data_IF_307469024833
#
_entry.id   IF_307469024833
#
_cell.length_a   1.000
_cell.length_b   1.000
_cell.length_c   1.000
_cell.angle_alpha   90.00
_cell.angle_beta   90.00
_cell.angle_gamma   90.00
#
_symmetry.space_group_name_H-M   'P 1'
#
loop_
_entity.id
_entity.type
_entity.pdbx_description
1 polymer ?
#
# COMPACT_ATOMS: atom_id res chain seq x y z
N UNK A 1 -5.57 10.64 17.99
CA UNK A 1 -5.41 9.98 16.80
C UNK A 1 -5.39 8.33 17.75
N UNK A 2 -5.69 8.58 18.96
CA UNK A 2 -6.42 7.68 19.56
C UNK A 2 -7.94 6.85 18.71
N UNK A 3 -8.00 6.00 18.33
CA UNK A 3 -9.34 5.30 18.10
C UNK A 3 -9.52 4.95 16.45
N UNK A 4 -8.01 5.50 15.64
CA UNK A 4 -8.52 5.37 14.43
C UNK A 4 -7.95 3.52 13.70
N UNK A 5 -7.90 2.81 14.65
CA UNK A 5 -7.55 1.91 13.87
C UNK A 5 -8.10 0.55 14.39
N UNK A 6 -9.03 -0.62 14.19
CA UNK A 6 -9.19 -1.74 14.34
C UNK A 6 -8.96 -3.02 13.52
N UNK A 7 -8.60 -3.71 14.81
CA UNK A 7 -8.28 -4.87 14.47
C UNK A 7 -9.50 -5.83 14.03
N UNK A 8 -9.46 -6.32 12.55
CA UNK A 8 -10.12 -7.48 12.02
C UNK A 8 -9.76 -8.71 11.98
N UNK A 9 -10.73 -9.74 11.36
CA UNK A 9 -10.33 -10.77 11.36
C UNK A 9 -8.94 -11.12 10.14
N UNK A 10 -8.15 -11.75 10.54
CA UNK A 10 -7.26 -12.33 9.60
C UNK A 10 -7.52 -12.50 8.19
N UNK A 11 -6.55 -12.65 7.51
CA UNK A 11 -7.10 -13.39 6.49
C UNK A 11 -6.73 -14.64 6.02
N UNK A 12 -7.58 -15.41 5.65
CA UNK A 12 -7.06 -16.86 5.26
C UNK A 12 -5.71 -16.91 4.49
N UNK A 13 -4.77 -18.01 4.65
CA UNK A 13 -3.46 -18.16 4.04
C UNK A 13 -2.17 -16.67 4.54
N UNK A 14 -2.40 -16.13 5.07
CA UNK A 14 -2.02 -15.08 5.33
C UNK A 14 -0.20 -15.44 5.83
N UNK A 15 0.30 -15.04 4.22
CA UNK A 15 1.97 -15.22 4.83
C UNK A 15 2.88 -13.98 5.82
N UNK A 16 3.17 -14.64 7.04
CA UNK A 16 3.78 -13.49 7.88
C UNK A 16 4.77 -12.37 7.51
N UNK A 17 5.36 -12.94 6.82
CA UNK A 17 7.14 -12.62 5.94
C UNK A 17 7.34 -13.14 4.56
N UNK A 18 7.57 -11.64 3.78
CA UNK A 18 8.24 -11.54 2.76
C UNK A 18 9.42 -10.99 2.98
N UNK A 19 10.68 -11.41 2.22
CA UNK A 19 12.00 -10.84 2.42
C UNK A 19 12.58 -10.85 0.60
N UNK A 20 12.99 -10.18 0.18
CA UNK A 20 14.00 -10.37 -1.09
C UNK A 20 15.30 -9.98 -1.16
N UNK A 21 16.34 -10.87 -1.57
CA UNK A 21 17.91 -10.38 -1.34
C UNK A 21 17.82 -9.51 -3.14
N UNK A 22 18.26 -8.60 -2.95
CA UNK A 22 19.08 -7.48 -4.09
C UNK A 22 20.07 -7.57 -4.39
N UNK A 23 20.78 -8.09 -4.06
CA UNK A 23 22.27 -8.03 -3.87
C UNK A 23 22.85 -8.85 -5.19
N UNK A 24 21.97 -9.39 -5.93
CA UNK A 24 22.62 -9.91 -7.24
C UNK A 24 22.30 -8.22 -8.56
N UNK A 25 20.82 -7.62 -8.62
CA UNK A 25 20.70 -6.38 -8.98
C UNK A 25 21.76 -5.51 -8.91
N UNK A 26 22.14 -5.51 -7.49
CA UNK A 26 23.09 -4.40 -7.05
C UNK A 26 24.31 -4.29 -7.74
N UNK A 27 24.71 -5.83 -7.65
CA UNK A 27 26.28 -5.81 -8.07
C UNK A 27 26.65 -6.06 -9.65
N UNK A 28 25.33 -6.47 -10.38
CA UNK A 28 25.61 -6.50 -11.57
C UNK A 28 24.98 -5.79 -12.21
N UNK A 29 23.93 -4.85 -11.60
CA UNK A 29 23.36 -3.62 -12.39
C UNK A 29 23.54 -2.56 -11.71
N UNK A 30 24.92 -2.33 -10.56
CA UNK A 30 25.18 -1.11 -9.89
C UNK A 30 23.47 -0.34 -9.65
N UNK A 31 22.80 -0.84 -9.63
CA UNK A 31 21.36 -0.77 -9.14
C UNK A 31 20.92 -0.33 -7.67
N UNK A 32 20.38 0.49 -6.97
CA UNK A 32 19.93 0.79 -5.60
C UNK A 32 18.86 1.94 -5.46
N UNK A 33 18.06 1.10 -4.32
CA UNK A 33 16.88 2.31 -4.47
C UNK A 33 17.01 3.82 -4.57
N UNK A 34 16.45 5.05 -5.19
CA UNK A 34 16.31 5.87 -5.37
C UNK A 34 15.93 6.45 -3.98
N UNK A 35 15.04 5.58 -3.12
CA UNK A 35 14.25 6.89 -1.89
C UNK A 35 13.98 5.26 -0.90
N UNK A 36 14.23 5.73 0.46
CA UNK A 36 13.97 4.95 1.51
C UNK A 36 12.33 5.25 2.10
N UNK A 37 11.90 4.13 2.56
CA UNK A 37 10.56 3.49 2.62
C UNK A 37 9.83 4.94 3.51
N UNK A 38 10.67 5.79 4.56
CA UNK A 38 9.63 7.05 4.91
C UNK A 38 9.58 8.13 3.68
N UNK A 39 10.57 8.34 3.15
CA UNK A 39 10.44 9.31 2.03
C UNK A 39 8.84 9.31 1.05
N UNK A 40 9.30 7.68 0.61
CA UNK A 40 8.23 7.11 -0.51
C UNK A 40 7.10 6.94 0.25
N UNK A 41 6.93 6.82 1.58
CA UNK A 41 5.46 7.20 2.21
C UNK A 41 4.70 8.59 2.55
N UNK A 42 5.43 9.02 2.67
CA UNK A 42 5.05 10.64 2.29
C UNK A 42 4.81 11.27 1.24
N UNK A 43 5.74 10.85 0.38
CA UNK A 43 5.30 10.99 -0.95
C UNK A 43 4.02 10.93 -1.47
N UNK A 44 3.99 9.19 -1.28
CA UNK A 44 2.35 8.37 -1.20
C UNK A 44 1.58 9.73 -0.61
N UNK A 45 1.58 9.76 0.57
CA UNK A 45 0.44 9.95 1.03
C UNK A 45 -0.08 11.55 0.22
N UNK A 46 0.78 12.72 -0.04
CA UNK A 46 1.11 14.09 -0.37
C UNK A 46 0.26 13.97 -2.07
N UNK A 47 0.65 12.61 -2.67
CA UNK A 47 -0.15 12.24 -4.03
C UNK A 47 -1.47 12.12 -3.56
N UNK A 48 -1.53 11.32 -2.96
CA UNK A 48 -3.47 11.19 -3.23
C UNK A 48 -4.11 12.12 -2.47
N UNK A 49 -3.58 12.98 -1.52
CA UNK A 49 -4.00 14.26 -1.23
C UNK A 49 -4.97 15.46 -2.21
N UNK A 50 -3.15 15.36 -3.13
CA UNK A 50 -3.24 15.77 -4.26
C UNK A 50 -4.29 15.80 -5.19
N UNK A 51 -4.92 14.49 -5.06
CA UNK A 51 -5.22 13.87 -6.34
C UNK A 51 -6.75 12.85 -6.17
N UNK A 52 -7.50 14.15 -5.44
CA UNK A 52 -8.75 13.46 -4.95
C UNK A 52 -9.86 12.98 -6.37
N UNK A 53 -9.83 14.16 -7.01
CA UNK A 53 -10.48 13.58 -8.40
C UNK A 53 -10.55 12.54 -9.12
N UNK A 54 -8.87 11.71 -9.07
CA UNK A 54 -8.60 10.68 -9.69
C UNK A 54 -9.47 9.43 -8.52
N UNK A 55 -9.50 9.99 -7.22
CA UNK A 55 -10.15 8.76 -6.33
C UNK A 55 -11.63 8.61 -6.46
N UNK A 56 -11.78 9.54 -6.74
CA UNK A 56 -13.00 9.85 -6.88
C UNK A 56 -13.68 8.73 -8.23
N UNK A 57 -12.95 8.72 -9.25
CA UNK A 57 -13.47 7.86 -9.96
C UNK A 57 -13.39 6.54 -10.04
N UNK A 58 -12.15 6.16 -9.00
CA UNK A 58 -11.97 4.80 -9.25
C UNK A 58 -12.50 3.85 -7.81
N UNK A 59 -12.85 5.09 -6.73
CA UNK A 59 -13.70 4.29 -5.87
C UNK A 59 -14.88 4.17 -5.59
N UNK A 60 -15.14 4.11 -6.86
CA UNK A 60 -17.06 4.15 -6.58
C UNK A 60 -17.80 2.57 -7.50
N UNK A 61 -18.92 2.40 -7.19
CA UNK A 61 -19.25 1.27 -7.94
C UNK A 61 -19.25 -0.10 -7.20
N UNK A 62 -18.38 -0.96 -8.63
CA UNK A 62 -18.20 -2.20 -8.00
C UNK A 62 -17.03 -2.30 -6.91
N UNK A 63 -15.73 -1.20 -6.81
CA UNK A 63 -15.21 -0.76 -5.77
C UNK A 63 -15.80 -0.42 -4.11
N UNK A 64 -16.90 -0.43 -3.97
CA UNK A 64 -17.76 -0.14 -3.07
C UNK A 64 -18.59 -1.34 -2.58
N UNK A 65 -18.96 -2.20 -3.70
CA UNK A 65 -19.60 -3.42 -3.47
C UNK A 65 -19.08 -4.27 -2.87
N UNK A 66 -17.23 -4.51 -3.39
CA UNK A 66 -16.26 -5.20 -3.33
C UNK A 66 -16.09 -5.31 -1.64
N UNK A 67 -15.99 -3.83 -1.24
CA UNK A 67 -15.50 -3.65 -0.05
C UNK A 67 -16.86 -3.71 1.29
N UNK A 68 -17.60 -3.68 0.32
CA UNK A 68 -18.92 -3.97 1.44
C UNK A 68 -19.06 -5.37 2.11
N UNK A 69 -18.88 -6.54 0.99
CA UNK A 69 -18.97 -7.94 0.80
C UNK A 69 -17.84 -7.85 1.65
N UNK A 70 -16.58 -7.39 1.68
CA UNK A 70 -15.17 -8.38 2.09
C UNK A 70 -14.82 -7.29 3.83
N UNK A 71 -15.76 -6.36 3.93
CA UNK A 71 -14.95 -5.51 5.13
C UNK A 71 -16.51 -5.31 6.24
N UNK A 72 -17.86 -5.55 5.65
CA UNK A 72 -18.93 -4.99 6.61
C UNK A 72 -19.19 -5.87 7.61
#
# INVERSE_FOLDING_TARGET
AEGLITYVKDRPGHDKRYAIDANKLKNELGWEPSLQFEEGLAKTIAWYLSNEKWMDNITSGDYQKYYEQQYS
#
